data_IF_913340608227
#
_entry.id   IF_913340608227
#
_cell.length_a   1.000
_cell.length_b   1.000
_cell.length_c   1.000
_cell.angle_alpha   90.00
_cell.angle_beta   90.00
_cell.angle_gamma   90.00
#
_symmetry.space_group_name_H-M   'P 1'
#
loop_
_entity.id
_entity.type
_entity.pdbx_description
1 polymer ?
#
# COMPACT_ATOMS: atom_id res chain seq x y z
N UNK A 1 -1.06 18.00 -4.15
CA UNK A 1 -1.86 16.85 -4.46
C UNK A 1 -3.57 16.84 -4.20
N UNK A 2 -4.15 16.83 -4.95
CA UNK A 2 -5.68 15.87 -5.23
C UNK A 2 -5.82 15.77 -3.79
N UNK A 3 -6.86 16.17 -3.01
CA UNK A 3 -7.16 15.33 -1.64
C UNK A 3 -8.07 14.12 -2.02
N UNK A 4 -8.53 14.05 -3.44
CA UNK A 4 -8.88 12.18 -3.65
C UNK A 4 -7.87 11.58 -4.05
N UNK A 5 -7.17 11.78 -4.50
CA UNK A 5 -5.81 11.16 -4.52
C UNK A 5 -5.26 10.69 -3.38
N UNK A 6 -5.26 11.77 -2.67
CA UNK A 6 -4.75 11.41 -1.41
C UNK A 6 -5.46 10.53 -0.25
N UNK A 7 -6.59 10.40 -0.19
CA UNK A 7 -7.82 9.43 -0.09
C UNK A 7 -7.67 8.27 -0.59
N UNK A 8 -7.55 8.12 -1.71
CA UNK A 8 -7.27 6.75 -2.82
C UNK A 8 -6.03 5.88 -2.08
N UNK A 9 -5.02 6.81 -2.62
CA UNK A 9 -3.53 6.35 -2.07
C UNK A 9 -3.75 5.89 -0.47
N UNK A 10 -4.47 6.59 0.46
CA UNK A 10 -4.27 6.28 1.59
C UNK A 10 -5.26 4.75 2.07
N UNK A 11 -6.45 4.89 1.41
CA UNK A 11 -7.23 3.63 1.52
C UNK A 11 -6.40 2.25 0.60
N UNK A 12 -5.48 2.11 -0.18
CA UNK A 12 -4.95 1.55 -0.64
C UNK A 12 -3.86 1.03 0.53
N UNK A 13 -2.98 1.68 1.15
CA UNK A 13 -2.14 1.37 1.85
C UNK A 13 -2.81 0.80 3.28
N UNK A 14 -3.70 1.42 3.82
CA UNK A 14 -4.45 0.53 4.75
C UNK A 14 -5.15 -0.48 4.35
N UNK A 15 -5.51 -0.83 3.79
CA UNK A 15 -6.23 -2.38 3.32
C UNK A 15 -5.21 -3.17 3.18
N UNK A 16 -4.39 -2.81 2.31
CA UNK A 16 -2.81 -4.10 1.86
C UNK A 16 -2.17 -4.19 3.18
N UNK A 17 -2.29 -3.49 4.10
CA UNK A 17 -1.28 -3.59 4.98
C UNK A 17 -1.93 -4.09 6.56
N UNK A 18 -2.93 -3.63 6.46
CA UNK A 18 -4.32 -4.28 7.77
C UNK A 18 -5.20 -5.71 7.71
N UNK A 19 -5.91 -5.44 6.22
CA UNK A 19 -6.61 -6.49 6.29
C UNK A 19 -5.72 -7.70 4.94
N UNK A 20 -4.57 -7.56 5.21
CA UNK A 20 -4.01 -8.50 3.64
C UNK A 20 -4.85 -7.97 2.34
N UNK A 21 -6.10 -7.48 2.16
CA UNK A 21 -6.47 -7.29 0.76
C UNK A 21 -5.68 -6.46 -0.44
N UNK A 22 -6.22 -6.52 -1.28
CA UNK A 22 -5.30 -6.25 -2.42
C UNK A 22 -4.55 -7.33 -3.47
N UNK A 23 -3.36 -7.10 -3.91
CA UNK A 23 -2.75 -7.80 -4.63
C UNK A 23 -2.00 -9.16 -3.97
N UNK A 24 -1.76 -9.00 -2.66
CA UNK A 24 -1.01 -10.10 -2.17
C UNK A 24 -2.10 -11.18 -1.66
N UNK A 25 -3.38 -10.47 -1.50
CA UNK A 25 -5.04 -11.32 -1.13
C UNK A 25 -5.15 -12.44 -2.57
N UNK A 26 -4.78 -11.85 -3.21
CA UNK A 26 -5.47 -12.46 -4.65
C UNK A 26 -4.52 -13.28 -5.04
N UNK A 27 -3.08 -13.12 -4.47
CA UNK A 27 -1.99 -14.11 -5.27
C UNK A 27 -2.23 -15.21 -4.18
N UNK A 28 -2.86 -15.42 -2.82
CA UNK A 28 -2.81 -16.30 -2.00
C UNK A 28 -3.67 -17.07 -1.89
N UNK A 29 -5.15 -16.57 -2.40
CA UNK A 29 -6.53 -17.26 -2.90
C UNK A 29 -5.99 -17.89 -4.35
N UNK A 30 -5.45 -17.57 -5.32
CA UNK A 30 -4.79 -18.09 -6.56
C UNK A 30 -4.23 -19.93 -6.09
N UNK A 31 -3.30 -19.17 -5.56
CA UNK A 31 -2.51 -20.20 -4.67
C UNK A 31 -3.20 -21.53 -4.00
N UNK A 32 -3.96 -20.90 -2.98
CA UNK A 32 -5.00 -22.16 -2.63
C UNK A 32 -5.64 -22.88 -3.29
N UNK A 33 -6.74 -21.68 -4.11
CA UNK A 33 -7.46 -22.37 -4.91
C UNK A 33 -6.45 -23.73 -5.79
N UNK A 34 -5.32 -22.94 -6.24
CA UNK A 34 -4.66 -24.49 -7.51
C UNK A 34 -4.57 -25.53 -6.42
N UNK A 35 -3.96 -25.26 -5.41
CA UNK A 35 -3.76 -26.16 -4.13
C UNK A 35 -5.02 -27.28 -4.22
N UNK A 36 -6.41 -26.70 -3.72
CA UNK A 36 -7.53 -27.50 -3.48
C UNK A 36 -7.57 -27.94 -4.50
N UNK A 37 -7.75 -28.30 -5.92
CA UNK A 37 -7.78 -28.35 -7.03
C UNK A 37 -7.00 -29.60 -7.21
N UNK A 38 -6.10 -29.19 -7.16
CA UNK A 38 -4.86 -30.31 -7.29
C UNK A 38 -4.99 -31.85 -6.32
N UNK A 39 -5.48 -31.00 -5.00
CA UNK A 39 -6.05 -32.21 -3.97
C UNK A 39 -7.00 -32.96 -4.34
N UNK A 40 -8.37 -31.90 -4.99
CA UNK A 40 -9.55 -32.75 -5.13
C UNK A 40 -9.27 -33.61 -6.41
N UNK A 41 -8.80 -33.29 -7.42
CA UNK A 41 -8.23 -33.99 -8.42
C UNK A 41 -7.71 -35.46 -7.83
N UNK A 42 -6.77 -35.30 -6.59
CA UNK A 42 -6.03 -36.25 -6.21
C UNK A 42 -6.80 -37.69 -5.83
N UNK A 43 -7.81 -36.79 -4.87
CA UNK A 43 -8.71 -37.91 -4.01
C UNK A 43 -9.80 -38.16 -5.09
N UNK A 44 -10.36 -37.34 -5.93
CA UNK A 44 -11.25 -37.90 -6.78
C UNK A 44 -10.69 -39.24 -7.83
N UNK A 45 -9.32 -39.37 -8.29
CA UNK A 45 -8.87 -40.58 -8.33
C UNK A 45 -8.92 -41.52 -7.69
N UNK A 46 -8.39 -41.44 -6.29
CA UNK A 46 -8.24 -42.35 -5.02
C UNK A 46 -9.98 -42.78 -5.05
N UNK A 47 -10.76 -41.98 -4.89
CA UNK A 47 -12.26 -42.20 -4.98
C UNK A 47 -12.67 -43.11 -5.82
N UNK A 48 -12.20 -43.16 -7.38
CA UNK A 48 -12.54 -43.97 -8.61
C UNK A 48 -12.31 -45.58 -8.17
N UNK A 49 -10.82 -45.39 -7.57
CA UNK A 49 -10.07 -46.81 -7.04
C UNK A 49 -10.80 -47.75 -6.36
N UNK A 50 -11.54 -47.10 -4.84
CA UNK A 50 -12.51 -47.21 -4.46
C UNK A 50 -13.35 -47.90 -4.77
N UNK A 51 -14.23 -46.84 -5.99
CA UNK A 51 -15.64 -47.26 -6.48
C UNK A 51 -15.36 -48.62 -7.35
N UNK A 52 -14.14 -48.31 -8.02
CA UNK A 52 -14.19 -49.92 -8.76
C UNK A 52 -14.03 -51.18 -8.49
N UNK A 53 -12.94 -51.15 -7.00
CA UNK A 53 -13.26 -52.02 -6.06
C UNK A 53 -14.53 -52.88 -5.47
N UNK A 54 -15.67 -51.88 -4.95
CA UNK A 54 -16.65 -51.78 -4.63
C UNK A 54 -17.75 -52.63 -5.66
N UNK A 55 -17.55 -51.92 -6.98
CA UNK A 55 -18.27 -53.12 -8.08
C UNK A 55 -17.57 -53.93 -8.63
N UNK A 56 -16.55 -54.58 -8.63
CA UNK A 56 -15.92 -55.58 -8.57
C UNK A 56 -16.40 -56.96 -8.27
N UNK A 57 -16.74 -56.41 -6.33
CA UNK A 57 -17.18 -57.47 -5.55
C UNK A 57 -18.66 -58.20 -5.05
N UNK A 58 -19.25 -56.88 -5.69
CA UNK A 58 -21.11 -57.13 -5.55
C UNK A 58 -21.93 -56.40 -6.26
N UNK A 59 -22.48 -56.56 -7.17
CA UNK A 59 -23.41 -56.29 -7.85
C UNK A 59 -24.92 -56.53 -7.29
N UNK A 60 -24.54 -56.09 -5.90
CA UNK A 60 -25.85 -56.76 -4.94
C UNK A 60 -26.21 -55.16 -4.50
N UNK A 61 -28.03 -54.72 -4.72
CA UNK A 61 -29.07 -53.45 -4.56
C UNK A 61 -28.31 -53.42 -3.11
N UNK A 62 -27.83 -53.84 -2.32
CA UNK A 62 -27.25 -53.09 -0.94
C UNK A 62 -25.80 -52.67 -1.39
N UNK A 63 -24.81 -53.34 -1.88
CA UNK A 63 -23.93 -52.49 -2.13
C UNK A 63 -23.91 -50.94 -2.95
N UNK A 64 -24.81 -51.06 -4.01
CA UNK A 64 -25.16 -50.11 -4.39
C UNK A 64 -25.74 -48.74 -3.99
N UNK A 65 -26.92 -49.26 -2.96
CA UNK A 65 -27.37 -48.42 -1.74
C UNK A 65 -26.36 -47.53 -0.93
N UNK A 66 -25.53 -48.36 -0.15
CA UNK A 66 -24.34 -47.65 0.26
C UNK A 66 -23.63 -46.33 -0.47
N UNK A 67 -23.02 -47.22 -1.56
CA UNK A 67 -22.52 -46.29 -2.40
C UNK A 67 -22.99 -44.59 -2.30
N UNK A 68 -24.19 -44.90 -2.65
CA UNK A 68 -24.91 -43.83 -3.06
C UNK A 68 -25.74 -43.05 -1.77
N UNK A 69 -25.17 -43.67 -0.57
CA UNK A 69 -25.34 -43.07 0.63
C UNK A 69 -24.21 -42.55 1.22
N UNK A 70 -23.03 -42.48 0.92
CA UNK A 70 -21.75 -42.11 0.64
C UNK A 70 -21.82 -40.79 -0.01
N UNK A 71 -21.97 -40.87 -1.37
CA UNK A 71 -22.71 -39.68 -2.52
C UNK A 71 -23.01 -38.50 -1.51
N UNK A 72 -24.63 -38.93 -1.26
CA UNK A 72 -25.54 -37.84 -0.58
C UNK A 72 -24.51 -37.48 0.44
N UNK A 73 -23.89 -37.63 1.72
CA UNK A 73 -23.42 -37.71 2.62
C UNK A 73 -22.38 -36.21 2.31
N UNK A 74 -21.57 -36.49 1.37
CA UNK A 74 -20.67 -35.80 0.53
C UNK A 74 -21.41 -34.67 -0.23
N UNK A 75 -21.95 -34.69 -1.03
CA UNK A 75 -23.04 -33.88 -1.56
C UNK A 75 -23.60 -32.58 -0.48
N UNK A 76 -24.24 -33.36 0.73
CA UNK A 76 -24.96 -32.79 1.86
C UNK A 76 -23.41 -31.89 2.42
N UNK A 77 -22.80 -32.34 2.88
CA UNK A 77 -21.54 -31.09 3.58
C UNK A 77 -21.04 -30.36 3.01
N UNK A 78 -20.64 -30.66 1.40
CA UNK A 78 -20.24 -29.66 0.41
C UNK A 78 -21.35 -28.66 0.27
N UNK A 79 -22.22 -28.87 0.25
CA UNK A 79 -23.63 -27.94 0.04
C UNK A 79 -23.31 -26.65 1.50
N UNK A 80 -23.50 -27.25 2.57
CA UNK A 80 -23.34 -26.44 4.21
C UNK A 80 -22.58 -25.84 3.82
N UNK A 81 -21.36 -26.68 3.30
CA UNK A 81 -19.73 -25.50 3.88
C UNK A 81 -19.75 -24.28 2.76
N UNK A 82 -20.16 -25.06 1.52
CA UNK A 82 -20.28 -24.05 0.25
C UNK A 82 -21.03 -22.43 0.68
N UNK A 83 -22.19 -22.84 1.05
CA UNK A 83 -23.32 -21.70 1.78
C UNK A 83 -23.05 -20.50 3.08
N UNK A 84 -22.15 -21.73 4.17
CA UNK A 84 -21.72 -20.99 5.24
C UNK A 84 -20.48 -20.28 5.01
N UNK A 85 -19.34 -20.95 4.45
CA UNK A 85 -17.99 -20.15 3.85
C UNK A 85 -17.89 -18.94 2.95
N UNK A 86 -18.79 -19.30 2.56
CA UNK A 86 -19.58 -17.65 1.22
C UNK A 86 -19.44 -16.68 2.17
N UNK A 87 -20.78 -16.90 3.60
CA UNK A 87 -21.36 -16.32 3.94
C UNK A 87 -20.27 -15.96 5.64
N UNK A 88 -19.63 -16.87 5.61
CA UNK A 88 -18.57 -16.20 6.87
C UNK A 88 -17.66 -15.51 6.19
N UNK A 89 -17.05 -15.45 4.57
CA UNK A 89 -15.84 -14.19 4.56
C UNK A 89 -16.43 -13.05 4.07
N UNK A 90 -18.04 -12.99 3.71
CA UNK A 90 -18.37 -11.63 3.80
C UNK A 90 -18.88 -11.10 5.26
N UNK A 91 -18.54 -11.91 6.26
CA UNK A 91 -19.00 -11.03 7.42
C UNK A 91 -17.57 -10.66 8.22
N UNK A 92 -16.68 -10.89 7.79
CA UNK A 92 -15.63 -10.61 8.26
C UNK A 92 -14.83 -9.21 7.66
N UNK A 93 -15.45 -8.79 6.81
CA UNK A 93 -14.95 -7.31 5.93
C UNK A 93 -15.95 -6.28 6.73
N UNK A 94 -16.86 -6.58 7.85
CA UNK A 94 -17.50 -5.69 8.15
C UNK A 94 -16.80 -4.76 9.42
N UNK A 95 -15.84 -5.54 9.94
CA UNK A 95 -15.02 -5.05 10.98
C UNK A 95 -14.02 -3.82 10.32
N UNK A 96 -13.41 -4.39 8.65
CA UNK A 96 -12.79 -2.90 8.68
C UNK A 96 -12.49 -1.75 8.76
N UNK A 97 -13.41 -0.96 8.56
CA UNK A 97 -13.59 0.34 8.28
C UNK A 97 -12.83 0.55 10.29
N UNK A 98 -13.43 -0.16 10.80
CA UNK A 98 -13.72 0.00 12.84
C UNK A 98 -12.00 -0.40 12.65
N UNK A 99 -11.05 -1.12 12.24
CA UNK A 99 -10.20 -1.56 11.94
C UNK A 99 -9.17 -0.33 11.55
N UNK A 100 -9.80 0.36 10.46
CA UNK A 100 -8.96 0.89 10.11
C UNK A 100 -8.86 2.77 10.98
N UNK A 101 -9.88 2.84 11.79
CA UNK A 101 -10.31 4.26 12.45
C UNK A 101 -9.05 3.77 13.64
N UNK A 102 -9.43 2.53 14.28
CA UNK A 102 -8.47 2.20 16.00
C UNK A 102 -6.73 2.64 15.09
N UNK A 103 -6.37 2.26 14.06
CA UNK A 103 -4.92 2.35 13.53
C UNK A 103 -4.81 3.65 13.66
N UNK A 104 -5.59 4.54 13.04
CA UNK A 104 -5.46 5.90 12.65
C UNK A 104 -5.44 6.84 14.33
N UNK A 105 -5.82 6.31 14.81
CA UNK A 105 -5.73 6.89 16.20
C UNK A 105 -4.63 6.19 16.59
N UNK A 106 -4.20 5.03 17.27
CA UNK A 106 -2.86 4.95 17.37
C UNK A 106 -1.88 5.36 16.60
N UNK A 107 -1.65 5.61 15.79
CA UNK A 107 -0.52 6.11 14.46
C UNK A 107 -0.50 7.75 15.00
N UNK A 108 -1.36 8.38 14.99
CA UNK A 108 -0.97 10.11 15.50
C UNK A 108 -1.18 9.74 16.89
N UNK A 109 -0.86 8.75 17.92
CA UNK A 109 -0.74 9.46 18.72
C UNK A 109 0.83 9.08 19.23
N UNK A 110 1.53 8.01 18.74
CA UNK A 110 2.56 7.90 18.95
C UNK A 110 3.49 8.60 18.11
N UNK A 111 2.84 9.31 17.31
CA UNK A 111 4.01 10.73 16.80
C UNK A 111 4.04 11.77 17.40
N UNK A 112 3.41 12.43 18.51
CA UNK A 112 3.31 13.20 19.62
C UNK A 112 3.52 13.11 20.66
N UNK A 113 4.89 11.79 21.39
CA UNK A 113 5.18 11.41 22.86
C UNK A 113 5.35 12.63 23.41
N UNK A 114 6.02 14.06 23.12
CA UNK A 114 6.53 14.72 23.97
C UNK A 114 4.53 15.75 24.23
N UNK A 115 4.11 16.68 23.46
CA UNK A 115 3.38 16.79 23.36
C UNK A 115 2.04 16.14 24.33
N UNK A 116 1.73 15.01 23.93
CA UNK A 116 0.73 14.29 24.86
C UNK A 116 1.11 14.11 26.24
N UNK A 117 2.38 14.43 26.86
CA UNK A 117 3.04 14.14 28.21
C UNK A 117 3.05 15.25 28.66
N UNK A 118 3.32 16.51 27.75
CA UNK A 118 3.30 17.90 28.34
C UNK A 118 1.89 18.51 28.35
N UNK A 119 1.02 18.36 27.37
CA UNK A 119 -0.84 18.79 27.51
C UNK A 119 -1.49 17.80 28.16
N UNK A 120 -0.94 16.63 28.88
CA UNK A 120 -1.92 15.55 29.41
C UNK A 120 -2.92 15.11 28.57
N UNK A 121 -2.53 15.07 26.96
CA UNK A 121 -3.49 14.21 25.82
C UNK A 121 -4.02 13.24 26.25
N UNK A 122 -3.49 12.93 27.02
CA UNK A 122 -3.61 10.88 27.36
C UNK A 122 -5.27 10.74 27.74
N UNK A 123 -5.90 11.79 28.40
CA UNK A 123 -7.24 11.57 29.09
C UNK A 123 -8.01 11.45 27.76
N UNK A 124 -8.42 12.76 26.77
CA UNK A 124 -8.64 12.71 25.33
C UNK A 124 -8.51 11.43 24.67
N UNK A 125 -7.64 11.01 24.68
CA UNK A 125 -6.95 9.63 23.95
C UNK A 125 -7.33 8.39 24.38
N UNK A 126 -7.42 8.45 25.71
CA UNK A 126 -8.31 7.23 26.64
C UNK A 126 -9.66 7.56 26.40
N UNK A 127 -10.20 8.38 26.45
CA UNK A 127 -11.75 8.43 26.73
C UNK A 127 -12.26 8.29 24.55
N UNK A 128 -11.75 8.84 23.87
CA UNK A 128 -11.89 8.02 22.42
C UNK A 128 -11.32 6.73 22.15
N UNK A 129 -10.35 6.38 22.64
CA UNK A 129 -10.22 4.76 22.86
C UNK A 129 -10.92 3.72 23.45
N UNK A 130 -11.68 4.30 24.73
CA UNK A 130 -12.86 3.55 25.32
C UNK A 130 -14.30 3.74 24.59
N UNK A 131 -14.62 4.64 23.45
CA UNK A 131 -15.63 4.79 22.72
C UNK A 131 -15.47 3.51 21.63
N UNK A 132 -14.03 3.39 20.89
CA UNK A 132 -14.10 2.71 20.02
C UNK A 132 -13.97 1.77 20.51
N UNK A 133 -13.34 0.91 21.54
CA UNK A 133 -13.06 -0.40 22.29
C UNK A 133 -14.54 -0.94 22.44
N UNK A 134 -15.78 -0.18 22.96
CA UNK A 134 -17.07 -0.27 23.38
C UNK A 134 -17.70 -0.54 21.89
N UNK A 135 -17.57 0.40 20.46
CA UNK A 135 -18.17 -0.06 19.05
C UNK A 135 -17.48 -1.65 19.04
N UNK A 136 -15.66 -1.26 18.89
CA UNK A 136 -15.29 -2.69 18.47
C UNK A 136 -15.81 -3.98 19.50
N UNK A 137 -16.17 -4.02 20.88
CA UNK A 137 -16.39 -4.98 21.31
C UNK A 137 -18.06 -5.52 21.04
N UNK A 138 -19.12 -4.60 20.49
CA UNK A 138 -20.31 -4.25 20.13
C UNK A 138 -20.27 -5.28 18.29
N UNK A 139 -19.24 -4.77 17.83
CA UNK A 139 -19.51 -5.25 15.75
C UNK A 139 -18.75 -6.57 16.57
N UNK A 140 -17.64 -7.15 17.09
CA UNK A 140 -17.26 -7.99 17.04
C UNK A 140 -17.59 -9.16 17.96
N UNK A 141 -18.61 -8.72 18.54
CA UNK A 141 -19.40 -9.66 19.48
C UNK A 141 -20.48 -10.10 18.47
N UNK A 142 -21.00 -9.23 17.44
CA UNK A 142 -21.95 -9.69 16.74
C UNK A 142 -21.04 -10.62 15.53
N UNK A 143 -19.94 -10.07 15.12
CA UNK A 143 -19.42 -10.77 14.10
C UNK A 143 -19.14 -12.36 14.63
N UNK A 144 -18.20 -12.33 15.46
CA UNK A 144 -18.09 -13.79 16.44
C UNK A 144 -19.65 -14.59 16.99
N UNK A 145 -20.82 -13.91 17.00
CA UNK A 145 -21.60 -14.44 17.10
C UNK A 145 -21.93 -15.48 15.81
N UNK A 146 -22.26 -14.45 14.61
CA UNK A 146 -23.04 -14.86 13.33
C UNK A 146 -21.37 -16.07 13.18
N UNK A 147 -20.54 -15.96 12.78
CA UNK A 147 -19.12 -17.01 12.59
C UNK A 147 -19.30 -18.09 13.68
N UNK A 148 -19.69 -17.86 14.79
CA UNK A 148 -19.92 -18.98 15.41
C UNK A 148 -21.39 -19.91 14.67
N UNK A 149 -22.11 -19.26 14.43
CA UNK A 149 -23.38 -19.91 14.05
C UNK A 149 -23.23 -20.17 12.15
N UNK A 150 -22.20 -20.26 11.86
CA UNK A 150 -21.61 -20.67 10.86
C UNK A 150 -20.80 -21.51 10.85
N UNK A 151 -19.86 -21.64 11.88
CA UNK A 151 -18.58 -22.82 11.70
C UNK A 151 -19.54 -24.46 12.46
N UNK A 152 -20.44 -23.89 13.03
CA UNK A 152 -21.34 -25.34 13.61
C UNK A 152 -21.75 -25.77 13.51
N UNK A 153 -22.90 -25.44 11.71
CA UNK A 153 -23.46 -26.40 10.60
C UNK A 153 -22.00 -27.28 10.15
N UNK A 154 -20.96 -26.35 9.72
CA UNK A 154 -19.58 -26.70 9.14
C UNK A 154 -19.21 -27.82 10.36
N UNK A 155 -19.08 -27.52 11.08
CA UNK A 155 -18.42 -28.57 12.26
C UNK A 155 -18.95 -29.89 12.00
N UNK A 156 -20.74 -30.27 12.43
CA UNK A 156 -21.52 -30.94 12.41
C UNK A 156 -21.51 -31.69 11.37
N UNK A 157 -21.78 -31.13 10.26
CA UNK A 157 -22.03 -31.87 8.49
C UNK A 157 -20.47 -32.59 8.29
N UNK A 158 -19.28 -31.70 8.69
CA UNK A 158 -18.07 -32.23 8.98
C UNK A 158 -17.98 -33.78 9.32
N UNK A 159 -18.22 -33.39 10.55
CA UNK A 159 -17.96 -34.98 11.69
C UNK A 159 -19.23 -36.19 11.28
N UNK A 160 -20.32 -35.75 11.18
CA UNK A 160 -21.53 -36.60 10.94
C UNK A 160 -21.24 -37.55 9.24
N UNK A 161 -20.60 -36.46 8.20
CA UNK A 161 -20.16 -37.41 7.12
C UNK A 161 -18.71 -37.81 7.17
N UNK A 162 -17.71 -37.81 8.30
CA UNK A 162 -16.80 -38.86 8.55
C UNK A 162 -17.63 -40.01 9.43
N UNK A 163 -18.47 -39.74 10.33
CA UNK A 163 -18.62 -40.55 10.93
C UNK A 163 -19.91 -41.96 10.12
N UNK A 164 -20.60 -41.09 9.48
CA UNK A 164 -21.07 -41.73 8.32
C UNK A 164 -20.18 -42.46 7.07
N UNK A 165 -18.95 -41.97 6.69
CA UNK A 165 -18.29 -42.64 5.83
C UNK A 165 -17.19 -44.09 6.71
N UNK A 166 -16.94 -43.92 7.85
CA UNK A 166 -16.55 -44.98 8.83
C UNK A 166 -17.38 -46.05 8.85
N UNK A 167 -18.67 -45.83 9.00
CA UNK A 167 -19.66 -46.79 8.99
C UNK A 167 -20.05 -47.57 7.68
N UNK A 168 -20.12 -46.42 6.51
CA UNK A 168 -20.12 -47.48 5.57
C UNK A 168 -18.67 -48.00 4.96
N UNK A 169 -18.11 -47.26 5.20
CA UNK A 169 -16.78 -47.92 3.97
C UNK A 169 -16.74 -50.12 5.40
N UNK A 170 -16.55 -49.00 6.56
CA UNK A 170 -16.18 -50.51 7.58
C UNK A 170 -17.51 -51.49 7.04
N UNK A 171 -19.06 -51.50 6.94
CA UNK A 171 -19.79 -52.38 6.42
C UNK A 171 -18.84 -52.58 4.96
N UNK A 172 -18.83 -51.96 4.46
CA UNK A 172 -17.73 -52.49 2.67
C UNK A 172 -16.66 -54.18 3.20
N UNK A 173 -15.84 -53.56 4.34
CA UNK A 173 -14.60 -53.73 4.95
C UNK A 173 -15.66 -55.31 5.22
N UNK A 174 -16.38 -55.75 6.05
CA UNK A 174 -17.16 -56.69 6.30
C UNK A 174 -17.68 -57.83 5.48
N UNK A 175 -18.01 -57.09 3.94
CA UNK A 175 -18.47 -57.42 3.08
C UNK A 175 -17.44 -58.10 2.24
N UNK A 176 -16.19 -57.88 2.64
CA UNK A 176 -14.84 -58.77 2.07
C UNK A 176 -14.36 -57.82 1.19
N UNK A 177 -15.05 -56.71 1.03
CA UNK A 177 -14.56 -55.21 -0.55
C UNK A 177 -13.00 -55.42 -0.45
N UNK A 178 -12.30 -54.96 1.03
CA UNK A 178 -10.99 -54.46 1.04
C UNK A 178 -10.57 -54.91 2.31
N UNK A 179 -9.26 -55.03 2.78
CA UNK A 179 -8.83 -55.44 3.95
C UNK A 179 -8.92 -53.78 4.98
N UNK A 180 -9.02 -54.59 6.48
CA UNK A 180 -9.02 -53.42 7.17
C UNK A 180 -8.29 -52.34 7.37
N UNK A 181 -7.14 -52.37 7.19
CA UNK A 181 -6.23 -51.52 7.18
C UNK A 181 -6.51 -50.19 6.01
N UNK A 182 -7.42 -50.24 4.87
CA UNK A 182 -8.09 -49.59 3.77
C UNK A 182 -8.87 -49.07 4.29
N UNK A 183 -9.82 -48.65 5.53
CA UNK A 183 -10.97 -47.97 6.01
C UNK A 183 -10.22 -47.10 6.28
N UNK A 184 -9.37 -46.76 6.96
CA UNK A 184 -8.83 -45.42 7.93
C UNK A 184 -8.09 -44.41 6.42
N UNK A 185 -7.59 -45.27 4.93
CA UNK A 185 -7.42 -45.05 4.13
C UNK A 185 -8.72 -44.17 3.46
N UNK A 186 -9.36 -44.77 2.94
CA UNK A 186 -10.40 -44.29 2.23
C UNK A 186 -11.53 -43.14 3.03
N UNK A 187 -11.84 -43.36 4.45
CA UNK A 187 -12.51 -42.26 5.09
C UNK A 187 -11.19 -41.20 5.17
N UNK A 188 -9.94 -41.27 5.18
CA UNK A 188 -8.92 -40.29 5.29
C UNK A 188 -9.11 -39.19 3.75
N UNK A 189 -9.12 -39.73 2.59
CA UNK A 189 -9.81 -39.20 1.00
C UNK A 189 -10.91 -38.88 1.42
N UNK A 190 -11.82 -39.07 2.06
CA UNK A 190 -13.22 -38.66 1.91
C UNK A 190 -13.25 -37.51 2.56
N UNK A 191 -12.55 -37.46 3.51
CA UNK A 191 -12.48 -36.51 4.85
C UNK A 191 -11.96 -35.19 4.00
N UNK A 192 -10.43 -35.52 3.27
CA UNK A 192 -9.79 -34.84 2.50
C UNK A 192 -10.16 -33.89 1.95
N UNK A 193 -11.19 -34.65 0.66
CA UNK A 193 -12.10 -34.65 -0.08
C UNK A 193 -13.46 -33.24 0.15
N UNK A 194 -13.96 -33.62 1.14
CA UNK A 194 -14.71 -32.38 1.37
C UNK A 194 -14.48 -31.50 1.97
N UNK A 195 -12.98 -31.23 3.02
CA UNK A 195 -12.55 -30.17 3.63
C UNK A 195 -12.02 -29.32 2.52
N UNK A 196 -11.25 -30.03 1.49
CA UNK A 196 -10.60 -28.97 0.16
C UNK A 196 -11.54 -28.06 -0.91
N UNK A 197 -13.02 -28.98 -1.12
CA UNK A 197 -14.35 -28.31 -1.73
C UNK A 197 -14.45 -27.29 -0.66
N UNK A 198 -14.81 -27.26 0.68
CA UNK A 198 -15.23 -26.54 1.32
C UNK A 198 -14.17 -25.06 1.30
N UNK A 199 -12.76 -25.17 1.38
CA UNK A 199 -11.97 -24.66 1.41
C UNK A 199 -12.00 -23.75 -0.05
N UNK A 200 -11.92 -24.50 -1.10
CA UNK A 200 -12.40 -23.95 -2.29
C UNK A 200 -13.26 -22.84 -2.33
N UNK A 201 -14.74 -23.25 -2.08
CA UNK A 201 -15.22 -22.27 -2.03
C UNK A 201 -15.29 -20.82 -1.11
N UNK A 202 -14.72 -21.25 0.18
CA UNK A 202 -14.30 -20.19 1.07
C UNK A 202 -13.13 -19.41 0.27
N UNK A 203 -12.70 -19.85 -0.26
CA UNK A 203 -11.02 -18.80 -1.03
C UNK A 203 -12.15 -18.13 -2.39
N UNK A 204 -12.35 -18.93 -3.02
CA UNK A 204 -13.90 -18.07 -4.21
C UNK A 204 -14.63 -16.86 -3.71
N UNK A 205 -14.92 -16.92 -2.86
CA UNK A 205 -15.53 -16.11 -1.83
C UNK A 205 -14.47 -14.60 -1.47
N UNK A 206 -13.63 -15.28 -0.73
CA UNK A 206 -12.84 -14.53 -0.32
C UNK A 206 -12.04 -13.43 -1.38
N UNK A 207 -12.00 -14.25 -2.96
CA UNK A 207 -11.67 -13.59 -3.75
C UNK A 207 -12.86 -12.83 -4.33
N UNK A 208 -13.70 -12.79 -4.51
CA UNK A 208 -14.81 -12.31 -4.74
C UNK A 208 -15.12 -10.79 -3.96
N UNK A 209 -14.73 -11.27 -2.48
CA UNK A 209 -14.87 -10.11 -1.74
C UNK A 209 -13.39 -8.89 -1.56
N UNK A 210 -12.61 -9.42 -2.06
CA UNK A 210 -11.07 -8.88 -2.56
C UNK A 210 -11.33 -8.07 -3.55
N UNK A 211 -12.18 -8.02 -4.54
CA UNK A 211 -12.95 -7.48 -5.93
C UNK A 211 -12.88 -6.02 -5.98
N UNK A 212 -13.80 -5.11 -4.60
CA UNK A 212 -13.67 -4.16 -4.68
C UNK A 212 -12.34 -2.99 -3.72
N UNK A 213 -11.33 -4.25 -3.51
CA UNK A 213 -9.94 -3.38 -3.22
C UNK A 213 -9.19 -3.23 -4.30
N UNK A 214 -9.19 -4.27 -5.22
CA UNK A 214 -8.80 -4.36 -6.29
C UNK A 214 -8.74 -3.19 -7.16
N UNK A 215 -10.54 -2.79 -7.70
CA UNK A 215 -11.01 -1.43 -8.44
C UNK A 215 -10.62 -0.71 -7.69
N UNK A 216 -10.39 -0.34 -6.15
CA UNK A 216 -9.49 0.97 -5.40
C UNK A 216 -8.23 0.84 -6.14
N UNK A 217 -8.04 -0.15 -6.27
CA UNK A 217 -6.05 -0.15 -6.39
C UNK A 217 -5.73 0.10 -8.06
N UNK A 218 -6.96 -0.46 -9.17
CA UNK A 218 -6.85 0.11 -10.82
C UNK A 218 -7.13 1.09 -11.10
N UNK A 219 -8.13 1.74 -10.11
CA UNK A 219 -8.62 3.20 -10.31
C UNK A 219 -7.87 4.40 -9.99
N UNK A 220 -7.01 3.98 -9.07
CA UNK A 220 -5.17 4.48 -8.39
C UNK A 220 -4.59 4.48 -10.06
N UNK A 221 -4.40 3.57 -10.45
CA UNK A 221 -3.61 3.75 -11.90
C UNK A 221 -4.27 3.84 -13.03
N UNK A 222 -5.32 3.96 -13.47
CA UNK A 222 -5.90 4.62 -14.25
C UNK A 222 -6.17 6.02 -14.02
N UNK A 223 -5.50 6.99 -13.08
CA UNK A 223 -5.38 7.75 -13.05
C UNK A 223 -4.93 8.86 -14.15
N UNK A 224 -5.34 9.32 -14.69
CA UNK A 224 -4.48 10.10 -15.63
C UNK A 224 -4.31 11.18 -15.55
N UNK A 225 -3.00 11.35 -15.58
CA UNK A 225 -2.01 12.73 -15.75
C UNK A 225 -2.53 14.35 -16.35
N UNK A 226 -3.61 14.89 -15.70
CA UNK A 226 -4.05 16.33 -16.32
C UNK A 226 -3.08 17.13 -16.38
N UNK A 227 -1.68 17.09 -16.12
CA UNK A 227 -0.53 17.74 -16.38
C UNK A 227 -0.49 17.56 -17.74
N UNK A 228 0.04 18.23 -19.02
CA UNK A 228 0.42 18.33 -19.78
C UNK A 228 1.77 18.16 -20.19
N UNK A 229 2.37 16.99 -20.17
CA UNK A 229 4.18 16.94 -20.33
C UNK A 229 4.54 17.54 -20.98
N UNK A 230 4.40 18.52 -22.44
CA UNK A 230 5.01 18.88 -23.25
C UNK A 230 5.91 17.95 -24.65
N UNK A 231 6.23 18.21 -25.65
CA UNK A 231 6.82 17.96 -26.30
C UNK A 231 8.45 18.87 -26.84
N UNK A 232 8.41 19.99 -26.46
CA UNK A 232 9.49 20.74 -26.90
C UNK A 232 11.11 20.43 -26.14
N UNK A 233 12.06 19.80 -26.75
CA UNK A 233 13.17 20.11 -25.93
C UNK A 233 13.92 21.18 -25.42
N UNK A 234 13.89 21.55 -24.29
CA UNK A 234 14.98 22.33 -24.02
C UNK A 234 16.13 22.68 -24.52
N UNK A 235 16.85 23.67 -25.00
CA UNK A 235 17.92 23.66 -25.63
C UNK A 235 19.14 23.62 -25.03
N UNK A 236 20.04 22.74 -24.91
CA UNK A 236 21.15 23.02 -24.37
C UNK A 236 21.97 24.03 -24.22
N UNK A 237 21.99 25.05 -23.74
CA UNK A 237 22.87 26.67 -24.26
C UNK A 237 23.83 26.49 -23.41
N UNK A 238 24.80 26.79 -23.69
CA UNK A 238 26.33 26.83 -23.28
C UNK A 238 26.62 27.94 -22.09
N UNK A 239 25.65 29.08 -22.44
CA UNK A 239 25.82 30.09 -21.67
C UNK A 239 24.67 29.89 -20.64
N UNK A 240 24.05 28.96 -20.14
CA UNK A 240 23.16 28.67 -19.55
C UNK A 240 22.10 29.65 -19.53
N UNK A 241 21.93 30.69 -20.16
CA UNK A 241 21.05 31.94 -20.13
C UNK A 241 19.73 31.41 -20.75
N UNK A 242 18.84 31.63 -19.53
CA UNK A 242 16.99 31.56 -19.22
C UNK A 242 16.72 32.43 -19.18
N UNK A 243 15.60 32.90 -19.77
CA UNK A 243 14.89 34.16 -19.19
C UNK A 243 12.80 33.55 -18.94
N UNK A 244 12.40 34.19 -17.70
CA UNK A 244 11.29 33.12 -17.31
C UNK A 244 10.39 34.36 -17.33
N UNK A 245 9.13 34.40 -17.82
CA UNK A 245 8.58 35.36 -17.74
C UNK A 245 7.13 35.06 -17.42
N UNK A 246 6.36 35.57 -16.51
CA UNK A 246 5.28 35.88 -15.88
C UNK A 246 4.09 36.76 -16.53
N UNK A 247 3.29 36.10 -16.97
CA UNK A 247 2.16 37.64 -17.63
C UNK A 247 0.76 37.14 -16.76
N UNK A 248 0.30 38.06 -16.37
CA UNK A 248 -1.32 37.65 -15.80
C UNK A 248 -1.54 36.56 -14.67
N UNK A 249 -0.39 35.99 -14.31
CA UNK A 249 -0.01 34.60 -13.88
C UNK A 249 -1.29 34.88 -12.41
N UNK A 250 -2.84 34.40 -12.67
CA UNK A 250 -3.15 34.03 -11.52
C UNK A 250 -3.27 32.51 -11.23
N UNK A 251 -3.66 32.03 -9.56
CA UNK A 251 -3.58 30.44 -8.87
C UNK A 251 -4.21 30.66 -8.29
N UNK A 252 -4.76 29.37 -8.20
CA UNK A 252 -6.01 28.58 -6.97
C UNK A 252 -5.79 27.68 -6.77
N UNK A 253 -5.68 26.73 -5.48
CA UNK A 253 -5.61 25.29 -5.59
C UNK A 253 -7.20 24.76 -5.62
N UNK A 254 -7.01 23.77 -6.23
CA UNK A 254 -7.85 23.00 -6.33
C UNK A 254 -9.30 22.69 -5.27
N UNK A 255 -10.27 22.92 -5.16
CA UNK A 255 -11.22 23.24 -4.06
C UNK A 255 -10.92 25.02 -3.28
N UNK A 256 -10.55 25.43 -3.46
CA UNK A 256 -10.52 26.41 -3.26
C UNK A 256 -10.83 27.96 -3.61
N UNK A 257 -11.88 28.70 -3.47
CA UNK A 257 -11.97 29.78 -3.83
C UNK A 257 -11.69 31.26 -3.85
N UNK A 258 -10.68 31.38 -3.66
CA UNK A 258 -9.72 31.77 -2.89
C UNK A 258 -8.34 32.01 -3.63
N UNK A 259 -7.80 32.78 -4.70
CA UNK A 259 -6.48 32.71 -5.04
C UNK A 259 -5.46 32.85 -4.28
N UNK A 260 -4.54 32.23 -4.31
CA UNK A 260 -3.38 32.12 -3.67
C UNK A 260 -2.23 32.84 -3.87
N UNK A 261 -2.61 33.32 -5.38
CA UNK A 261 -1.38 34.87 -6.22
C UNK A 261 -2.71 34.73 -7.47
N UNK A 262 -2.59 36.29 -7.18
CA UNK A 262 -3.47 37.03 -8.85
C UNK A 262 -2.60 38.60 -9.34
N UNK A 263 -2.94 37.94 -10.59
CA UNK A 263 -2.34 38.79 -11.74
C UNK A 263 -0.55 39.46 -11.22
N UNK A 264 -0.13 38.30 -11.21
CA UNK A 264 1.38 38.19 -10.94
C UNK A 264 2.32 38.43 -12.56
N UNK A 265 2.85 39.65 -12.53
CA UNK A 265 3.61 40.38 -14.02
C UNK A 265 5.08 40.26 -13.04
N UNK A 266 6.14 39.34 -13.74
CA UNK A 266 7.37 39.29 -13.44
C UNK A 266 8.38 38.70 -14.59
N UNK A 267 9.29 39.15 -14.65
CA UNK A 267 10.86 38.77 -15.46
C UNK A 267 11.97 38.17 -14.54
N UNK A 268 12.11 36.91 -14.78
CA UNK A 268 13.54 36.42 -14.09
C UNK A 268 14.22 35.82 -15.06
N UNK A 269 15.94 36.50 -15.00
CA UNK A 269 16.77 35.91 -16.20
C UNK A 269 18.05 35.33 -15.08
N UNK A 270 18.53 33.91 -15.51
CA UNK A 270 19.26 33.03 -14.65
C UNK A 270 20.93 34.43 -14.47
N UNK A 271 21.39 34.34 -13.75
CA UNK A 271 22.40 35.12 -12.36
C UNK A 271 21.73 36.43 -11.83
N UNK A 272 20.33 36.79 -11.97
CA UNK A 272 20.02 37.18 -11.14
C UNK A 272 19.56 36.90 -9.95
N UNK A 273 19.63 37.97 -8.60
CA UNK A 273 19.28 37.17 -7.33
C UNK A 273 18.03 37.96 -6.84
N UNK A 274 16.80 37.19 -6.85
CA UNK A 274 15.18 37.43 -6.46
C UNK A 274 14.98 37.35 -4.87
N UNK A 275 14.99 38.09 -4.28
CA UNK A 275 14.21 38.08 -2.79
C UNK A 275 12.91 37.80 -2.58
N UNK A 276 12.24 37.42 -2.31
CA UNK A 276 10.61 37.23 -2.26
C UNK A 276 10.46 37.39 -0.99
N UNK A 277 9.70 38.35 -0.48
CA UNK A 277 9.35 38.63 1.19
C UNK A 277 7.94 38.68 0.94
N UNK A 278 7.45 38.48 2.22
CA UNK A 278 5.96 38.41 2.57
C UNK A 278 5.63 37.84 3.67
N UNK A 279 4.55 37.89 4.36
CA UNK A 279 4.08 37.46 5.26
C UNK A 279 3.71 35.74 5.37
N UNK A 280 3.77 34.96 6.27
CA UNK A 280 3.26 33.93 5.90
C UNK A 280 1.90 33.47 5.49
N UNK A 281 1.93 32.70 4.89
CA UNK A 281 0.71 32.45 3.54
C UNK A 281 0.33 33.43 2.41
N UNK A 282 1.03 34.07 2.46
CA UNK A 282 0.91 35.26 1.25
C UNK A 282 1.63 34.35 -0.38
N UNK A 283 1.52 33.56 -0.52
CA UNK A 283 1.99 32.65 -1.84
C UNK A 283 3.29 32.61 -2.01
N UNK A 284 4.41 32.94 -1.29
CA UNK A 284 5.83 32.54 -1.71
C UNK A 284 6.16 31.35 -2.02
N UNK A 285 5.67 30.01 -1.58
CA UNK A 285 5.91 28.24 -1.81
C UNK A 285 5.13 28.06 -3.21
N UNK A 286 3.58 29.04 -3.08
CA UNK A 286 2.88 28.97 -4.23
C UNK A 286 3.61 29.31 -5.33
N UNK A 287 4.15 30.49 -5.45
CA UNK A 287 5.12 31.21 -6.60
C UNK A 287 5.99 30.14 -7.06
N UNK A 288 6.75 29.30 -6.19
CA UNK A 288 8.11 28.70 -6.04
C UNK A 288 7.52 27.46 -7.07
N UNK A 289 6.36 27.18 -6.60
CA UNK A 289 5.67 25.53 -7.46
C UNK A 289 4.81 26.19 -8.57
N UNK A 290 4.46 27.09 -8.91
CA UNK A 290 4.38 27.71 -10.31
C UNK A 290 5.56 27.60 -11.02
N UNK A 291 6.74 28.38 -10.54
CA UNK A 291 7.45 28.47 -11.29
C UNK A 291 8.26 27.47 -12.11
N UNK A 292 8.40 26.04 -11.03
CA UNK A 292 9.23 24.91 -11.12
C UNK A 292 8.10 24.38 -11.67
N UNK A 293 7.19 24.76 -12.13
CA UNK A 293 5.80 24.21 -12.90
C UNK A 293 5.02 22.80 -12.32
N UNK A 294 5.19 22.69 -10.77
CA UNK A 294 4.89 21.91 -10.04
C UNK A 294 2.73 21.88 -9.76
N UNK A 295 2.98 22.99 -10.47
CA UNK A 295 1.46 23.52 -11.21
C UNK A 295 1.02 24.07 -12.81
N UNK A 296 -0.01 24.30 -12.83
CA UNK A 296 -0.04 25.40 -14.07
C UNK A 296 -0.49 26.26 -13.65
N UNK A 297 -0.70 27.04 -14.10
CA UNK A 297 -1.23 28.47 -13.71
C UNK A 297 -3.01 28.31 -13.59
N UNK A 298 -4.20 29.17 -13.30
CA UNK A 298 -5.39 29.08 -13.24
C UNK A 298 -5.95 29.75 -14.40
N UNK A 299 -5.22 30.91 -14.58
CA UNK A 299 -4.73 32.14 -15.78
C UNK A 299 -3.56 32.89 -15.88
N UNK A 300 -3.32 33.15 -17.25
CA UNK A 300 -2.40 33.86 -17.29
C UNK A 300 -1.33 32.66 -18.05
N UNK A 301 -0.31 32.92 -18.67
CA UNK A 301 0.83 31.94 -18.68
C UNK A 301 2.22 32.31 -17.96
N UNK A 302 2.96 31.18 -18.08
CA UNK A 302 4.66 31.39 -17.89
C UNK A 302 5.21 31.14 -19.07
N UNK A 303 5.99 31.80 -19.37
CA UNK A 303 6.96 31.76 -20.76
C UNK A 303 8.41 31.47 -20.17
N UNK A 304 9.00 30.69 -21.19
CA UNK A 304 10.80 30.27 -20.84
C UNK A 304 11.13 30.75 -22.29
N UNK A 305 11.84 31.71 -22.46
CA UNK A 305 12.56 32.09 -23.96
C UNK A 305 11.24 32.07 -25.10
N UNK A 306 10.45 33.20 -24.32
CA UNK A 306 8.89 33.36 -25.52
C UNK A 306 8.01 32.09 -25.59
N UNK A 307 8.55 31.21 -25.36
CA UNK A 307 7.45 30.17 -25.61
C UNK A 307 7.24 29.73 -23.89
N UNK A 308 5.69 29.16 -24.34
CA UNK A 308 4.85 28.66 -22.70
C UNK A 308 5.40 27.24 -22.04
N UNK A 309 5.86 27.64 -21.18
CA UNK A 309 6.28 26.25 -20.20
C UNK A 309 5.36 25.29 -20.45
N UNK A 310 4.21 25.25 -20.30
CA UNK A 310 3.61 23.98 -21.00
C UNK A 310 3.55 23.10 -21.85
N UNK A 311 4.64 23.32 -23.58
CA UNK A 311 5.45 23.24 -24.37
C UNK A 311 6.28 22.53 -24.26
N UNK A 312 7.23 22.57 -23.20
CA UNK A 312 8.21 22.30 -23.08
C UNK A 312 8.18 20.44 -22.54
N UNK A 313 8.76 19.57 -22.51
CA UNK A 313 9.42 18.55 -22.21
C UNK A 313 9.57 18.84 -20.36
N UNK A 314 8.89 18.18 -19.90
CA UNK A 314 8.41 18.53 -18.76
C UNK A 314 9.37 18.27 -17.97
N UNK A 315 10.52 17.39 -17.87
CA UNK A 315 11.68 16.35 -17.02
C UNK A 315 12.81 16.75 -17.29
N UNK A 316 13.01 17.87 -18.78
CA UNK A 316 14.38 18.54 -18.95
C UNK A 316 13.87 20.11 -18.20
N UNK A 317 12.39 20.74 -18.08
CA UNK A 317 12.26 21.84 -17.75
C UNK A 317 12.40 21.65 -16.34
N UNK A 318 11.97 20.85 -15.74
CA UNK A 318 12.54 20.46 -14.10
C UNK A 318 13.85 20.64 -13.71
N UNK A 319 14.61 19.88 -14.52
CA UNK A 319 16.38 19.93 -14.82
C UNK A 319 16.57 21.11 -14.56
N UNK A 320 16.38 22.45 -15.00
CA UNK A 320 16.74 23.65 -14.65
C UNK A 320 16.30 24.24 -13.62
N UNK A 321 15.88 23.60 -12.42
CA UNK A 321 16.08 24.09 -10.98
C UNK A 321 16.41 23.34 -10.25
N UNK A 322 17.04 23.75 -9.43
CA UNK A 322 17.70 22.81 -8.01
C UNK A 322 16.68 23.39 -7.14
N UNK A 323 15.54 23.00 -5.78
CA UNK A 323 15.00 23.59 -5.24
C UNK A 323 15.14 22.77 -3.54
N UNK A 324 15.77 23.85 -3.08
CA UNK A 324 15.01 23.27 -0.97
C UNK A 324 13.88 24.11 -0.56
N UNK A 325 13.13 23.20 -0.71
CA UNK A 325 11.75 22.91 -0.34
C UNK A 325 11.37 23.79 1.26
N UNK A 326 10.61 23.93 2.04
CA UNK A 326 10.83 23.74 3.66
C UNK A 326 10.55 23.13 4.14
N UNK A 327 9.98 22.23 3.41
CA UNK A 327 9.17 20.54 4.15
C UNK A 327 10.17 19.71 3.28
N UNK A 328 11.53 19.43 2.92
CA UNK A 328 12.54 18.96 2.63
C UNK A 328 12.41 17.59 3.27
N UNK A 329 13.07 16.41 3.14
CA UNK A 329 13.07 15.13 3.11
C UNK A 329 14.28 14.40 2.91
N UNK A 330 15.36 14.38 3.81
CA UNK A 330 16.38 13.29 3.71
C UNK A 330 15.59 11.67 3.89
N UNK A 331 16.64 10.82 2.97
CA UNK A 331 15.88 9.36 3.10
C UNK A 331 16.99 9.05 3.99
N UNK A 332 16.54 7.54 5.16
CA UNK A 332 17.18 6.53 5.48
C UNK A 332 18.09 5.94 4.31
N UNK A 333 18.73 6.77 4.28
CA UNK A 333 20.09 5.58 3.19
C UNK A 333 21.17 6.59 3.77
N UNK A 334 22.50 6.11 2.64
CA UNK A 334 23.75 6.63 2.61
C UNK A 334 23.94 8.04 2.41
N UNK A 335 24.66 9.16 3.31
CA UNK A 335 24.67 9.81 3.18
C UNK A 335 24.70 11.06 1.54
N UNK A 336 26.03 10.22 0.93
CA UNK A 336 26.04 10.25 -0.70
C UNK A 336 24.89 10.01 -1.63
N UNK A 337 24.05 9.25 -1.08
CA UNK A 337 22.36 9.09 -1.73
C UNK A 337 21.65 10.23 -1.43
N UNK A 338 21.94 10.88 -0.44
CA UNK A 338 21.17 11.99 -0.07
C UNK A 338 21.42 13.30 -0.73
N UNK A 339 22.92 13.48 -0.51
CA UNK A 339 23.60 14.58 -1.50
C UNK A 339 23.14 14.59 -3.47
N UNK A 340 23.14 12.83 -3.71
CA UNK A 340 23.55 13.11 -4.92
C UNK A 340 21.99 12.99 -5.61
N UNK A 341 20.97 12.52 -4.45
CA UNK A 341 20.01 12.08 -5.33
C UNK A 341 19.71 10.92 -5.95
N UNK A 342 20.87 10.07 -6.10
CA UNK A 342 21.16 9.18 -7.28
C UNK A 342 21.79 8.10 -6.73
N UNK A 343 21.40 6.92 -6.88
CA UNK A 343 21.78 5.14 -6.09
C UNK A 343 23.69 5.04 -6.54
N UNK A 344 24.11 5.87 -7.26
CA UNK A 344 25.94 6.49 -7.62
C UNK A 344 26.26 7.89 -7.52
N UNK A 345 26.94 8.11 -6.76
CA UNK A 345 27.58 9.74 -6.69
C UNK A 345 28.97 9.85 -6.75
N UNK A 346 29.24 10.96 -7.16
CA UNK A 346 30.77 11.71 -7.49
C UNK A 346 31.65 12.02 -6.26
N UNK A 347 32.13 11.16 -5.74
CA UNK A 347 33.14 11.17 -3.97
C UNK A 347 33.22 12.70 -4.23
N UNK A 348 34.10 12.81 -4.86
CA UNK A 348 34.76 14.39 -5.07
C UNK A 348 33.96 15.46 -4.95
N UNK A 349 33.13 15.30 -5.40
CA UNK A 349 32.14 16.45 -6.29
C UNK A 349 31.13 16.71 -4.77
N UNK A 350 30.36 15.31 -4.42
CA UNK A 350 29.65 15.40 -2.86
C UNK A 350 30.29 15.61 -1.88
N UNK A 351 31.61 15.14 -1.24
CA UNK A 351 32.20 15.59 -0.53
C UNK A 351 32.49 17.04 -0.44
N UNK A 352 33.38 17.82 -1.48
CA UNK A 352 34.10 19.29 -1.61
C UNK A 352 32.46 20.35 -1.57
N UNK A 353 31.34 19.95 -1.84
CA UNK A 353 30.01 20.76 -1.67
C UNK A 353 29.54 20.68 0.06
N UNK A 354 29.34 19.29 0.87
CA UNK A 354 29.36 19.04 2.11
C UNK A 354 30.54 20.34 2.90
N UNK A 355 31.67 20.15 2.52
CA UNK A 355 32.56 21.23 2.86
C UNK A 355 31.84 22.97 2.67
N UNK A 356 31.67 23.26 1.56
CA UNK A 356 31.16 24.72 0.73
C UNK A 356 30.20 24.90 1.58
N UNK A 357 28.85 23.83 2.12
CA UNK A 357 27.56 24.32 2.87
C UNK A 357 27.75 23.93 4.33
N UNK A 358 28.89 23.93 5.15
CA UNK A 358 29.55 24.41 6.06
C UNK A 358 29.78 22.84 7.20
N UNK A 359 29.01 21.92 6.70
CA UNK A 359 28.75 20.44 6.75
C UNK A 359 29.97 20.04 7.46
N UNK A 360 31.49 20.01 7.33
CA UNK A 360 32.71 19.49 6.91
C UNK A 360 33.00 19.08 8.34
N UNK A 361 32.66 19.83 8.83
CA UNK A 361 33.29 19.19 11.11
C UNK A 361 32.29 18.26 11.14
N UNK A 362 30.96 18.05 11.02
CA UNK A 362 29.90 16.62 11.02
C UNK A 362 30.52 15.41 10.50
N UNK A 363 30.67 16.24 9.16
CA UNK A 363 31.09 15.14 8.05
C UNK A 363 32.62 14.26 8.55
N UNK A 364 33.39 15.00 9.38
CA UNK A 364 34.61 14.03 9.61
C UNK A 364 34.36 13.45 10.63
N UNK A 365 33.03 13.92 11.40
CA UNK A 365 32.84 12.81 12.68
C UNK A 365 31.92 11.29 12.43
N UNK A 366 31.78 11.55 11.00
CA UNK A 366 31.29 10.14 10.47
C UNK A 366 31.80 9.18 9.88
N UNK A 367 31.18 7.62 10.44
CA UNK A 367 32.01 6.52 10.78
C UNK A 367 32.31 6.32 9.71
N UNK A 368 31.94 5.98 8.59
CA UNK A 368 31.52 5.33 6.94
C UNK A 368 31.92 6.72 5.96
N UNK A 369 32.07 8.05 6.14
CA UNK A 369 31.88 9.11 5.51
C UNK A 369 30.52 9.24 4.64
N UNK A 370 30.80 9.22 3.24
CA UNK A 370 29.56 9.57 2.57
C UNK A 370 28.52 8.03 2.37
N UNK A 371 29.11 7.01 2.82
CA UNK A 371 28.33 5.86 3.13
C UNK A 371 27.71 5.50 4.57
N UNK A 372 27.95 6.86 5.30
CA UNK A 372 26.94 6.44 6.67
C UNK A 372 25.71 7.26 6.21
N UNK A 373 25.36 5.74 6.84
CA UNK A 373 23.34 5.81 6.78
C UNK A 373 22.74 6.91 7.56
N UNK A 374 22.21 7.93 6.85
CA UNK A 374 21.52 8.75 8.11
C UNK A 374 20.10 8.10 8.73
N UNK A 375 19.60 8.43 9.52
CA UNK A 375 18.78 7.93 10.85
C UNK A 375 19.24 6.40 10.93
N UNK A 376 18.76 5.51 11.82
CA UNK A 376 18.31 4.15 12.46
C UNK A 376 17.00 3.35 12.02
N UNK A 377 16.54 3.55 10.66
CA UNK A 377 15.08 2.92 10.12
C UNK A 377 15.74 1.65 9.71
N UNK A 378 16.98 1.75 8.71
CA UNK A 378 17.48 0.42 8.27
C UNK A 378 18.71 -0.18 8.94
N UNK A 379 19.58 0.95 9.54
CA UNK A 379 20.85 0.39 9.69
C UNK A 379 20.96 1.26 11.49
N UNK A 380 21.54 0.32 12.03
CA UNK A 380 21.51 0.02 13.50
C UNK A 380 22.85 1.04 13.93
N UNK A 381 23.80 0.89 12.93
CA UNK A 381 24.59 1.88 12.92
C UNK A 381 24.48 3.68 12.30
N UNK A 382 23.26 3.87 11.58
CA UNK A 382 22.91 4.95 11.29
C UNK A 382 23.09 6.16 12.29
N UNK A 383 23.33 7.51 12.07
CA UNK A 383 23.48 8.70 12.73
C UNK A 383 22.40 9.29 12.47
N UNK A 384 21.83 10.10 13.53
CA UNK A 384 20.87 10.75 13.50
C UNK A 384 21.00 12.45 12.96
N UNK A 385 20.59 12.80 12.44
CA UNK A 385 20.80 14.00 11.73
C UNK A 385 19.92 15.47 12.48
N UNK A 386 20.54 16.42 13.09
CA UNK A 386 19.68 17.45 13.65
C UNK A 386 18.89 18.49 12.32
N UNK A 387 18.30 19.26 12.70
CA UNK A 387 17.55 20.30 11.88
C UNK A 387 18.23 21.18 10.73
N UNK A 388 19.02 21.64 11.42
CA UNK A 388 20.55 22.76 10.68
C UNK A 388 21.35 21.46 9.98
N UNK A 389 21.67 20.59 10.31
CA UNK A 389 22.37 19.67 9.53
C UNK A 389 21.46 19.20 8.30
N UNK A 390 20.37 18.88 8.50
CA UNK A 390 19.66 18.09 7.42
C UNK A 390 19.29 19.48 6.46
N UNK A 391 19.59 20.68 7.04
CA UNK A 391 19.09 21.56 5.87
C UNK A 391 20.63 21.84 4.96
N UNK A 392 21.80 21.71 5.20
CA UNK A 392 23.02 21.89 5.22
C UNK A 392 23.28 20.23 3.61
N UNK A 393 22.93 19.65 4.24
CA UNK A 393 22.74 18.11 3.46
C UNK A 393 21.61 18.45 2.41
N UNK A 394 20.50 19.30 2.17
CA UNK A 394 19.43 19.54 1.35
C UNK A 394 20.01 21.01 0.43
N UNK A 395 20.87 21.89 1.54
CA UNK A 395 21.77 22.71 0.47
C UNK A 395 22.82 22.37 -0.46
N UNK A 396 23.38 21.06 0.51
CA UNK A 396 24.43 20.37 -0.81
C UNK A 396 23.86 19.85 -1.57
N UNK A 397 22.86 18.75 -2.25
CA UNK A 397 21.74 18.21 -2.94
C UNK A 397 21.49 19.22 -3.89
N UNK A 398 21.28 20.75 -3.77
CA UNK A 398 20.66 21.24 -4.42
C UNK A 398 21.93 22.38 -5.43
N UNK A 399 22.95 21.88 -4.70
CA UNK A 399 24.33 22.31 -5.60
C UNK A 399 24.76 21.18 -6.20
N UNK A 400 24.45 19.99 -5.99
CA UNK A 400 25.17 19.09 -6.76
C UNK A 400 24.82 18.76 -7.69
N UNK A 401 23.04 19.10 -7.72
CA UNK A 401 22.48 19.00 -9.20
C UNK A 401 22.90 20.45 -10.45
N UNK A 402 23.49 21.03 -9.98
CA UNK A 402 23.97 22.26 -10.86
C UNK A 402 23.29 22.90 -11.85
N UNK A 403 21.82 23.13 -11.26
CA UNK A 403 20.99 23.29 -12.40
C UNK A 403 20.96 25.24 -12.37
N UNK A 404 20.75 25.54 -13.39
CA UNK A 404 20.86 26.94 -13.71
C UNK A 404 20.47 27.76 -12.97
N UNK A 405 18.88 27.68 -12.31
CA UNK A 405 18.15 28.08 -11.36
C UNK A 405 18.30 27.15 -9.65
N UNK A 406 18.63 27.93 -8.73
CA UNK A 406 18.74 27.58 -7.57
C UNK A 406 17.48 28.79 -6.91
N UNK A 407 16.90 27.77 -5.92
CA UNK A 407 15.49 28.19 -5.29
C UNK A 407 15.67 27.57 -3.80
N UNK A 408 15.57 28.98 -2.71
CA UNK A 408 15.37 28.66 -1.23
C UNK A 408 14.24 28.52 -0.91
N UNK A 409 13.37 28.11 -0.40
CA UNK A 409 11.94 28.36 0.40
C UNK A 409 12.46 28.11 1.85
N UNK A 410 12.04 29.54 2.39
CA UNK A 410 12.52 29.84 3.65
C UNK A 410 13.93 29.14 4.34
N UNK A 411 14.69 29.12 4.11
CA UNK A 411 16.00 28.83 4.25
C UNK A 411 16.72 29.10 5.71
N UNK A 412 16.18 29.94 6.14
CA UNK A 412 16.60 30.64 7.77
C UNK A 412 15.65 29.34 8.91
N UNK A 413 14.72 29.00 8.57
CA UNK A 413 13.46 28.64 8.99
C UNK A 413 13.94 27.36 10.43
N UNK A 414 15.89 26.84 10.35
CA UNK A 414 15.94 25.94 10.83
C UNK A 414 17.52 26.57 11.77
N UNK A 415 17.66 28.23 11.32
CA UNK A 415 19.12 27.81 11.89
C UNK A 415 18.70 29.30 12.86
#
# INVERSE_FOLDING_TARGET
ENPEIRHLRRKIIENSWINYYGVKNMCMCIENIATYLVNILYCVILFAEMVTLILKLSFDLRGILLLVAIIICVILTVIIQSRCGKKQAETWNLGGDLMLRENRLSGGYSQSGMDSRFYKQQAIVEEIDKSLAMEHKTLYSKINHIDFLLRVPIFLSTKASELCSYLLIGLYCTLGAFPVGSVIKYVGYLSILTNNIGALFYNIGALKTNEQFLETYLAYFDLQNDMYQGSLSVEKRSDKQFDIEFKNVSFRYTGSENFALKDINLNLKVGERLAVVGQNGSGKTTFIKLLCRLYDPTEGEIHMNDFNVRKYDYRQYLDLFSVVFQDYNLLAMPLGNNVASAAEWDAVKAEQLLYEVGFGERYEEMPKKLETSLYKNFDEEGVNISGGEAQKIALARALYKDAPFIILDEPTAAL
#
